data_IF_760283184235
#
_entry.id   IF_760283184235
#
_cell.length_a   1.000
_cell.length_b   1.000
_cell.length_c   1.000
_cell.angle_alpha   90.00
_cell.angle_beta   90.00
_cell.angle_gamma   90.00
#
_symmetry.space_group_name_H-M   'P 1'
#
loop_
_entity.id
_entity.type
_entity.pdbx_description
1 polymer ?
#
# COMPACT_ATOMS: atom_id res chain seq x y z
N UNK A 1 0.18 22.44 -4.97
CA UNK A 1 0.21 21.06 -5.80
C UNK A 1 -1.41 20.47 -6.06
N UNK A 2 -1.41 20.24 -7.09
CA UNK A 2 -3.17 19.73 -7.60
C UNK A 2 -3.42 18.36 -7.06
N UNK A 3 -4.35 17.99 -6.18
CA UNK A 3 -4.46 16.52 -5.87
C UNK A 3 -4.91 15.85 -7.19
N UNK A 4 -3.46 14.37 -7.30
CA UNK A 4 -3.98 13.47 -8.53
C UNK A 4 -4.56 12.44 -7.54
N UNK A 5 -5.61 12.17 -8.50
CA UNK A 5 -6.42 10.86 -8.32
C UNK A 5 -6.51 10.20 -9.26
N UNK A 6 -6.16 8.83 -9.34
CA UNK A 6 -6.19 7.87 -10.55
C UNK A 6 -6.91 6.92 -9.98
N UNK A 7 -8.29 6.13 -10.94
CA UNK A 7 -9.20 5.82 -10.71
C UNK A 7 -9.09 4.16 -11.85
N UNK A 8 -9.19 3.07 -10.84
CA UNK A 8 -8.67 1.42 -11.37
C UNK A 8 -10.02 1.13 -11.54
N UNK A 9 -10.25 -0.14 -12.10
CA UNK A 9 -11.35 -1.10 -11.96
C UNK A 9 -10.83 -2.20 -11.23
N UNK A 10 -10.99 -2.72 -9.83
CA UNK A 10 -10.60 -3.65 -9.12
C UNK A 10 -11.51 -4.59 -9.59
N UNK A 11 -10.83 -5.67 -10.20
CA UNK A 11 -11.43 -7.01 -9.93
C UNK A 11 -12.19 -7.75 -8.49
N UNK A 12 -13.56 -8.54 -8.86
CA UNK A 12 -13.75 -9.23 -7.29
C UNK A 12 -13.16 -10.18 -6.88
N UNK A 13 -12.85 -10.26 -5.64
CA UNK A 13 -12.81 -11.64 -4.87
C UNK A 13 -11.35 -11.62 -4.51
N UNK A 14 -10.53 -12.60 -4.28
CA UNK A 14 -9.06 -12.70 -4.46
C UNK A 14 -7.72 -11.70 -5.50
N UNK A 15 -8.42 -11.90 -6.66
CA UNK A 15 -7.48 -10.81 -7.78
C UNK A 15 -7.79 -9.72 -7.69
N UNK A 16 -8.97 -9.02 -6.89
CA UNK A 16 -8.74 -7.65 -6.62
C UNK A 16 -8.07 -7.39 -5.20
N UNK A 17 -8.28 -8.30 -4.08
CA UNK A 17 -7.33 -8.13 -3.35
C UNK A 17 -5.78 -7.84 -3.01
N UNK A 18 -5.36 -8.95 -4.88
CA UNK A 18 -4.00 -8.79 -4.96
C UNK A 18 -3.78 -7.77 -5.90
N UNK A 19 -4.82 -7.09 -6.81
CA UNK A 19 -4.63 -5.74 -6.88
C UNK A 19 -4.28 -4.46 -6.28
N UNK A 20 -5.18 -4.76 -4.91
CA UNK A 20 -5.16 -4.08 -4.23
C UNK A 20 -3.71 -3.71 -3.06
N UNK A 21 -3.31 -5.07 -2.87
CA UNK A 21 -2.10 -5.54 -2.20
C UNK A 21 -0.76 -5.16 -3.37
N UNK A 22 -0.08 -5.47 -4.55
CA UNK A 22 -0.06 -4.53 -5.18
C UNK A 22 0.39 -3.23 -5.71
N UNK A 23 -0.78 -1.95 -5.27
CA UNK A 23 -0.83 -0.66 -5.72
C UNK A 23 -0.45 -0.42 -3.65
N UNK A 24 -0.80 -1.01 -3.03
CA UNK A 24 -0.17 -1.16 -1.47
C UNK A 24 1.08 -0.83 -1.40
N UNK A 25 1.77 -2.03 -1.99
CA UNK A 25 2.99 -2.14 -1.86
C UNK A 25 3.92 -1.12 -2.66
N UNK A 26 3.06 -0.57 -3.98
CA UNK A 26 3.82 0.33 -4.83
C UNK A 26 4.05 1.86 -3.67
N UNK A 27 2.55 1.98 -2.97
CA UNK A 27 2.52 3.53 -2.24
C UNK A 27 3.43 3.58 -1.31
N UNK A 28 3.55 2.07 -0.31
CA UNK A 28 4.63 2.22 0.26
C UNK A 28 6.23 2.24 -0.35
N UNK A 29 6.29 2.02 -1.22
CA UNK A 29 8.17 2.01 -1.96
C UNK A 29 8.06 3.58 -2.24
N UNK A 30 7.08 4.31 -2.98
CA UNK A 30 6.77 5.45 -3.26
C UNK A 30 7.29 6.70 -1.89
N UNK A 31 6.89 6.65 -0.85
CA UNK A 31 6.10 7.14 -0.09
C UNK A 31 7.71 6.86 0.85
N UNK A 32 8.69 5.60 0.96
CA UNK A 32 9.81 5.24 1.06
C UNK A 32 11.23 6.37 0.64
N UNK A 33 10.69 6.52 -0.27
CA UNK A 33 11.41 7.70 -1.60
C UNK A 33 10.93 8.94 -1.67
N UNK A 34 10.24 9.27 -0.63
CA UNK A 34 9.62 10.77 -0.74
C UNK A 34 10.00 11.60 0.41
N UNK A 35 10.90 12.59 0.35
CA UNK A 35 11.73 13.98 1.30
C UNK A 35 10.91 14.04 2.54
N UNK A 36 9.60 14.59 2.03
CA UNK A 36 8.34 14.86 3.10
C UNK A 36 7.86 13.94 4.04
N UNK A 37 7.74 12.68 3.32
CA UNK A 37 7.49 11.61 4.32
C UNK A 37 8.92 11.44 5.19
N UNK A 38 9.92 10.90 4.49
CA UNK A 38 11.45 11.07 5.59
C UNK A 38 11.27 12.24 6.57
N UNK A 39 10.72 13.63 5.82
CA UNK A 39 11.30 14.67 6.96
C UNK A 39 10.35 14.22 8.37
N UNK A 40 9.18 13.96 8.10
CA UNK A 40 8.24 13.74 8.79
C UNK A 40 8.56 12.84 9.89
N UNK A 41 9.04 11.68 9.64
CA UNK A 41 9.36 10.72 10.55
C UNK A 41 10.50 11.09 11.30
N UNK A 42 11.42 11.91 10.83
CA UNK A 42 13.17 12.23 11.61
C UNK A 42 12.32 13.13 12.39
N UNK A 43 11.45 14.04 12.50
CA UNK A 43 10.88 15.30 13.24
C UNK A 43 10.18 14.56 14.19
N UNK A 44 9.86 13.26 14.33
CA UNK A 44 8.77 12.17 14.90
C UNK A 44 10.01 11.78 15.92
N UNK A 45 10.89 11.22 15.18
CA UNK A 45 11.85 10.83 16.09
C UNK A 45 12.77 11.57 17.02
N UNK A 46 12.82 12.62 16.77
CA UNK A 46 13.82 13.61 17.20
C UNK A 46 12.69 14.73 18.13
N UNK A 47 11.49 14.76 17.91
CA UNK A 47 10.57 15.10 18.80
C UNK A 47 9.98 13.68 20.38
N UNK A 48 10.27 12.60 19.94
CA UNK A 48 10.37 11.50 20.85
C UNK A 48 11.54 11.43 21.40
N UNK A 49 12.57 11.99 21.44
CA UNK A 49 14.01 11.89 21.84
C UNK A 49 14.46 10.21 21.63
N UNK A 50 14.14 10.09 20.40
CA UNK A 50 14.51 8.31 20.17
C UNK A 50 16.28 8.49 19.44
N UNK A 51 16.62 7.57 20.71
CA UNK A 51 18.63 7.81 20.13
C UNK A 51 18.93 7.16 19.17
N UNK A 52 19.81 8.06 18.49
CA UNK A 52 20.56 7.26 17.61
C UNK A 52 20.78 5.85 17.46
N UNK A 53 20.48 5.34 16.33
CA UNK A 53 21.02 4.14 16.40
C UNK A 53 19.58 2.71 17.55
N UNK A 54 19.28 3.49 17.90
CA UNK A 54 17.97 2.53 18.66
C UNK A 54 16.22 2.31 17.60
N UNK A 55 17.17 1.39 16.53
CA UNK A 55 16.52 0.70 16.18
C UNK A 55 14.70 0.00 15.83
N UNK A 56 15.02 -0.39 17.00
CA UNK A 56 13.49 -0.78 17.93
C UNK A 56 12.75 0.77 18.56
N UNK A 57 13.27 1.34 19.29
CA UNK A 57 12.63 2.41 19.64
C UNK A 57 12.48 3.26 18.35
N UNK A 58 13.00 3.26 16.95
CA UNK A 58 12.56 4.30 16.08
C UNK A 58 11.07 3.30 15.58
N UNK A 59 10.60 2.43 15.18
CA UNK A 59 9.90 1.25 15.03
C UNK A 59 8.78 1.64 15.69
N UNK A 60 9.17 1.41 17.12
CA UNK A 60 7.75 1.82 17.87
C UNK A 60 7.54 3.40 18.04
N UNK A 61 8.20 4.29 17.74
CA UNK A 61 7.80 5.30 18.03
C UNK A 61 6.99 6.03 16.89
N UNK A 62 7.75 5.20 15.94
CA UNK A 62 6.36 5.74 14.72
C UNK A 62 5.06 5.26 14.71
N UNK A 63 5.13 3.81 14.98
CA UNK A 63 3.60 2.35 15.32
C UNK A 63 2.98 3.34 16.00
N UNK A 64 3.29 3.74 17.38
CA UNK A 64 2.53 4.78 18.17
C UNK A 64 2.41 6.13 17.49
N UNK A 65 3.33 6.91 17.01
CA UNK A 65 2.49 7.78 16.18
C UNK A 65 1.27 7.67 15.06
N UNK A 66 1.74 6.93 14.58
CA UNK A 66 0.16 6.19 13.17
C UNK A 66 -0.80 6.02 14.14
N UNK A 67 -0.75 5.01 15.28
CA UNK A 67 -2.04 4.50 15.84
C UNK A 67 -2.73 4.98 16.79
N UNK A 68 -2.15 6.73 16.99
CA UNK A 68 -2.35 7.56 17.67
C UNK A 68 -3.37 8.52 17.33
N UNK A 69 -2.54 8.69 16.32
CA UNK A 69 -2.73 9.88 14.77
C UNK A 69 -3.52 10.43 13.81
N UNK A 70 -4.05 8.95 13.20
CA UNK A 70 -4.67 8.64 12.56
C UNK A 70 -6.24 8.02 12.70
N UNK A 71 -7.38 8.68 12.56
CA UNK A 71 -8.56 8.18 12.65
C UNK A 71 -9.05 7.28 11.54
N UNK A 72 -9.27 6.11 12.71
CA UNK A 72 -9.86 4.88 11.91
C UNK A 72 -11.05 5.30 11.21
N UNK A 73 -11.19 5.24 9.62
CA UNK A 73 -12.28 6.04 8.44
C UNK A 73 -12.62 4.99 7.82
N UNK A 74 -13.68 4.45 7.10
CA UNK A 74 -13.69 3.49 6.39
C UNK A 74 -13.67 4.11 5.00
N UNK A 75 -13.70 3.09 4.05
CA UNK A 75 -13.56 4.00 3.07
C UNK A 75 -14.91 4.95 2.03
N UNK A 76 -14.72 5.55 1.09
CA UNK A 76 -16.02 6.11 0.38
C UNK A 76 -17.06 4.79 0.05
N UNK A 77 -18.42 5.08 -0.15
CA UNK A 77 -19.15 3.81 -0.65
C UNK A 77 -19.03 3.14 -1.41
N UNK A 78 -18.99 1.90 -1.41
CA UNK A 78 -18.87 1.18 -2.90
C UNK A 78 -17.31 1.41 -3.29
N UNK A 79 -16.44 2.06 -2.97
CA UNK A 79 -14.84 2.44 -3.21
C UNK A 79 -14.02 1.88 -2.23
N UNK A 80 -13.12 1.10 -2.98
CA UNK A 80 -11.80 1.45 -2.29
C UNK A 80 -10.64 1.98 -2.51
N UNK A 81 -10.24 2.95 -1.61
CA UNK A 81 -9.22 4.22 -1.58
C UNK A 81 -8.34 4.05 -0.90
N UNK A 82 -7.21 4.06 -1.98
CA UNK A 82 -5.81 4.01 -1.28
C UNK A 82 -4.98 5.94 -1.26
N UNK A 83 -4.71 6.08 0.26
CA UNK A 83 -4.19 7.10 -0.37
C UNK A 83 -2.41 7.18 -0.31
N UNK A 84 -1.74 8.03 -1.14
CA UNK A 84 -0.11 8.07 -0.57
C UNK A 84 -0.18 7.83 0.67
N UNK A 85 1.48 7.61 1.62
CA UNK A 85 1.59 8.27 2.95
C UNK A 85 1.85 9.65 3.01
N UNK A 86 2.12 10.21 1.93
CA UNK A 86 1.99 12.11 2.15
C UNK A 86 0.88 12.85 2.16
N UNK A 87 -0.47 12.24 1.87
CA UNK A 87 -1.40 12.34 1.90
C UNK A 87 -2.44 11.79 2.90
N UNK A 88 -1.48 10.90 3.60
CA UNK A 88 -2.11 10.60 4.96
C UNK A 88 -1.44 11.21 6.09
N UNK A 89 -0.50 11.55 5.91
CA UNK A 89 -0.16 12.53 7.18
C UNK A 89 -0.25 13.88 7.17
N UNK A 90 -0.94 14.20 6.44
CA UNK A 90 -1.93 15.44 6.07
C UNK A 90 -3.58 15.44 6.37
N UNK A 91 -3.80 14.03 6.23
CA UNK A 91 -5.37 14.07 6.27
C UNK A 91 -5.92 13.09 7.92
N UNK A 92 -4.41 12.36 7.75
CA UNK A 92 -4.50 11.46 9.28
C UNK A 92 -5.87 10.83 9.54
N UNK A 93 -6.54 10.64 8.29
CA UNK A 93 -7.62 9.53 8.31
C UNK A 93 -8.03 8.53 6.93
N UNK A 94 -8.26 7.59 7.60
CA UNK A 94 -8.49 6.32 6.93
C UNK A 94 -8.29 5.03 6.95
N UNK A 95 -8.52 3.85 6.83
CA UNK A 95 -8.59 2.31 6.83
C UNK A 95 -7.10 1.65 7.21
N UNK A 96 -7.66 0.63 7.49
CA UNK A 96 -6.38 -1.02 7.70
C UNK A 96 -4.92 -0.25 6.48
N UNK A 97 -5.58 -0.58 5.20
CA UNK A 97 -4.55 -0.10 4.03
C UNK A 97 -3.87 1.03 4.20
N UNK A 98 -4.38 1.97 4.09
CA UNK A 98 -4.10 3.58 4.65
C UNK A 98 -3.08 3.50 5.56
N UNK A 99 -3.61 3.18 6.85
CA UNK A 99 -2.91 2.71 8.17
C UNK A 99 -1.49 1.90 7.79
N UNK A 100 -1.55 0.55 6.99
CA UNK A 100 -0.50 0.15 6.56
C UNK A 100 0.58 0.97 5.94
N UNK A 101 -0.26 1.43 4.17
CA UNK A 101 0.61 2.63 3.76
C UNK A 101 1.73 3.72 4.61
N UNK A 102 0.87 4.17 5.15
CA UNK A 102 1.04 5.43 6.09
C UNK A 102 2.51 4.88 6.58
N UNK A 103 2.66 3.74 7.57
CA UNK A 103 3.73 3.14 9.02
C UNK A 103 4.69 2.11 8.05
N UNK A 104 3.92 1.49 7.14
CA UNK A 104 5.34 0.93 6.45
C UNK A 104 6.45 2.06 5.10
N UNK A 105 5.74 3.44 4.99
CA UNK A 105 6.18 4.09 4.28
C UNK A 105 7.15 4.83 4.89
N UNK A 106 6.60 5.30 6.32
CA UNK A 106 7.29 5.67 7.40
C UNK A 106 9.06 5.40 7.64
N UNK A 107 8.29 3.71 8.23
CA UNK A 107 9.68 2.63 8.22
C UNK A 107 10.57 2.49 7.12
N UNK A 108 10.26 2.70 5.97
CA UNK A 108 10.96 2.38 4.41
C UNK A 108 11.42 3.68 4.41
N UNK A 109 11.30 4.85 4.88
CA UNK A 109 11.74 6.01 4.78
C UNK A 109 13.09 6.55 5.79
N UNK A 110 13.15 5.61 7.31
CA UNK A 110 14.66 5.69 7.94
C UNK A 110 15.28 4.36 7.78
N UNK A 111 14.89 3.43 6.46
CA UNK A 111 15.87 2.52 6.48
C UNK A 111 15.81 0.89 7.30
N UNK A 112 14.07 0.94 7.74
CA UNK A 112 13.68 -0.48 8.34
C UNK A 112 12.95 -1.22 6.80
N UNK A 113 13.37 -2.69 6.92
CA UNK A 113 12.89 -3.43 6.27
C UNK A 113 11.02 -3.53 6.57
N UNK A 114 10.57 -3.77 5.77
CA UNK A 114 8.95 -3.50 5.27
C UNK A 114 7.99 -5.02 5.24
N UNK A 115 7.13 -5.99 5.23
CA UNK A 115 6.39 -6.13 4.31
C UNK A 115 4.79 -5.86 4.71
N UNK A 116 3.98 -6.92 4.01
CA UNK A 116 2.28 -6.47 4.32
C UNK A 116 2.40 -8.26 4.82
N UNK A 117 1.37 -7.89 5.61
CA UNK A 117 0.50 -9.15 5.87
C UNK A 117 -1.37 -9.14 5.70
N UNK A 118 -1.91 -9.90 5.03
CA UNK A 118 -2.94 -10.09 4.43
C UNK A 118 -3.40 -11.24 5.78
N UNK A 119 -4.82 -10.58 6.33
CA UNK A 119 -5.26 -11.54 7.44
C UNK A 119 -6.76 -11.83 7.60
N UNK A 120 -7.19 -13.23 6.72
CA UNK A 120 -8.17 -14.02 6.96
C UNK A 120 -9.18 -14.94 7.64
N UNK A 121 -10.21 -14.86 8.00
CA UNK A 121 -10.88 -15.20 9.36
C UNK A 121 -11.29 -16.38 9.30
N UNK A 122 -10.90 -17.10 7.64
CA UNK A 122 -11.95 -17.90 7.26
C UNK A 122 -10.80 -19.28 6.52
N UNK A 123 -10.55 -20.44 7.21
CA UNK A 123 -9.57 -21.49 6.97
C UNK A 123 -9.83 -22.33 5.42
N UNK A 124 -11.64 -22.19 5.57
CA UNK A 124 -12.09 -22.94 4.33
C UNK A 124 -12.25 -21.84 2.79
N UNK A 125 -11.70 -20.58 2.98
CA UNK A 125 -12.02 -19.44 2.16
C UNK A 125 -10.41 -18.94 2.22
N UNK A 126 -9.92 -19.49 2.09
CA UNK A 126 -8.08 -18.84 2.38
C UNK A 126 -7.53 -17.91 1.41
N UNK A 127 -8.45 -17.58 0.17
CA UNK A 127 -8.19 -16.32 -0.70
C UNK A 127 -9.08 -15.49 -0.36
N UNK A 128 -10.42 -15.22 0.83
CA UNK A 128 -10.87 -14.52 1.22
C UNK A 128 -10.47 -13.65 2.77
N UNK A 129 -9.39 -12.35 2.29
CA UNK A 129 -8.78 -11.70 3.45
C UNK A 129 -9.79 -10.40 3.65
N UNK A 130 -9.83 -10.20 5.15
CA UNK A 130 -10.69 -9.01 5.27
C UNK A 130 -9.83 -7.74 6.48
N UNK A 131 -8.43 -8.49 6.67
CA UNK A 131 -7.46 -7.36 7.35
C UNK A 131 -6.22 -7.20 6.78
N UNK A 132 -5.31 -6.27 6.78
CA UNK A 132 -4.09 -5.89 6.60
C UNK A 132 -3.18 -5.47 7.68
N UNK A 133 -2.66 -5.30 8.01
CA UNK A 133 -0.89 -5.21 8.88
C UNK A 133 0.63 -5.44 8.19
N UNK A 134 1.29 -3.83 8.55
CA UNK A 134 3.19 -4.01 8.27
C UNK A 134 3.28 -5.16 9.00
N UNK A 135 4.25 -5.42 8.59
CA UNK A 135 5.85 -5.88 9.71
C UNK A 135 6.58 -5.78 9.37
N UNK A 136 7.46 -4.86 10.58
CA UNK A 136 9.08 -4.55 10.36
C UNK A 136 9.78 -5.31 10.86
N UNK A 137 11.05 -5.58 10.32
CA UNK A 137 12.38 -6.95 10.59
C UNK A 137 12.97 -5.74 11.49
N UNK A 138 13.71 -6.37 12.57
CA UNK A 138 14.64 -6.00 13.59
C UNK A 138 14.81 -7.47 14.01
N UNK A 139 16.67 -7.48 14.11
CA UNK A 139 17.28 -8.58 14.42
C UNK A 139 17.04 -9.82 13.57
N UNK A 140 16.29 -10.29 12.54
CA UNK A 140 16.24 -11.50 12.22
C UNK A 140 15.15 -11.89 12.26
N UNK A 141 13.69 -10.90 13.16
CA UNK A 141 12.51 -10.85 13.39
C UNK A 141 11.53 -9.86 12.90
N UNK A 142 10.41 -10.54 12.30
CA UNK A 142 9.09 -9.66 12.37
C UNK A 142 8.30 -9.27 12.97
N UNK A 143 8.54 -8.15 13.30
CA UNK A 143 7.17 -7.55 14.56
C UNK A 143 6.06 -6.86 13.25
N UNK A 144 5.03 -7.72 13.99
CA UNK A 144 3.55 -6.71 13.79
C UNK A 144 3.19 -5.43 14.49
N UNK A 145 2.81 -4.78 13.72
CA UNK A 145 2.50 -3.17 13.34
C UNK A 145 1.22 -2.92 13.16
N UNK A 146 0.03 -3.95 13.58
CA UNK A 146 -1.41 -3.47 13.67
C UNK A 146 -1.67 -1.96 14.04
N UNK A 147 -1.61 -0.30 13.71
CA UNK A 147 -1.67 0.55 13.89
C UNK A 147 -3.52 0.87 14.12
N UNK A 148 -3.96 -0.22 13.33
CA UNK A 148 -5.74 -0.06 13.49
C UNK A 148 -6.43 -0.66 14.80
N UNK A 149 -5.61 -0.84 15.40
CA UNK A 149 -5.96 -1.54 16.93
C UNK A 149 -5.43 -1.03 18.38
N UNK A 150 -6.20 -1.48 19.71
CA UNK A 150 -5.42 -0.12 20.38
C UNK A 150 -4.75 -1.56 21.44
N UNK A 151 -3.82 -1.99 20.50
CA UNK A 151 -2.56 -2.94 21.08
C UNK A 151 -1.12 -2.30 21.34
N UNK A 152 -0.53 -3.03 21.80
CA UNK A 152 1.29 -2.46 21.71
C UNK A 152 1.46 -3.17 20.14
N UNK A 153 3.12 -2.43 19.98
CA UNK A 153 3.65 -3.14 19.18
C UNK A 153 4.00 -4.64 19.52
N UNK A 154 4.00 -5.35 17.95
CA UNK A 154 4.17 -6.82 18.21
C UNK A 154 2.90 -7.79 19.00
N UNK A 155 1.84 -7.39 18.66
CA UNK A 155 0.27 -7.76 18.37
C UNK A 155 -0.15 -7.65 17.18
N UNK A 156 -0.86 -8.85 16.77
CA UNK A 156 -1.19 -9.48 15.53
C UNK A 156 -2.67 -10.26 15.74
N UNK A 157 -3.31 -9.43 14.94
CA UNK A 157 -4.84 -10.64 14.93
C UNK A 157 -4.66 -12.03 14.93
N UNK A 158 -5.58 -12.68 15.85
CA UNK A 158 -5.17 -14.55 15.82
C UNK A 158 -6.29 -14.75 14.13
N UNK A 159 -5.55 -14.39 13.30
CA UNK A 159 -6.14 -15.60 12.05
C UNK A 159 -5.73 -16.46 11.36
N UNK A 160 -6.99 -17.17 11.16
CA UNK A 160 -6.41 -18.75 10.40
C UNK A 160 -5.53 -18.69 9.46
N UNK A 161 -5.54 -17.58 8.61
CA UNK A 161 -5.01 -17.66 7.39
C UNK A 161 -4.50 -16.08 7.22
N UNK A 162 -3.13 -15.94 6.67
CA UNK A 162 -2.03 -15.08 6.92
C UNK A 162 -1.54 -15.74 5.66
N UNK A 163 -1.27 -14.19 4.50
CA UNK A 163 -0.40 -14.03 3.37
C UNK A 163 0.71 -13.34 3.71
N UNK A 164 1.68 -13.02 3.74
CA UNK A 164 2.65 -12.00 3.79
C UNK A 164 3.17 -12.19 2.13
N UNK A 165 3.22 -10.49 1.75
CA UNK A 165 3.46 -9.74 0.91
C UNK A 165 4.80 -9.14 0.72
N UNK A 166 5.73 -9.66 0.22
CA UNK A 166 7.06 -8.80 0.52
C UNK A 166 7.40 -7.33 -0.35
N UNK A 167 7.87 -6.40 0.23
CA UNK A 167 8.32 -5.40 -0.57
C UNK A 167 9.62 -5.60 -1.62
N UNK A 168 10.70 -6.55 -1.49
CA UNK A 168 11.22 -6.48 -2.19
C UNK A 168 11.37 -7.82 -2.65
N UNK A 169 11.43 -8.20 -3.94
CA UNK A 169 11.14 -9.49 -4.52
C UNK A 169 12.60 -10.13 -4.00
N UNK A 170 13.10 -10.80 -3.14
CA UNK A 170 14.73 -11.48 -2.94
C UNK A 170 15.08 -11.93 -4.49
N UNK A 171 15.90 -11.13 -4.76
CA UNK A 171 16.72 -11.96 -6.05
C UNK A 171 17.41 -12.99 -4.85
N UNK A 172 17.90 -14.48 -5.77
CA UNK A 172 18.36 -14.86 -5.01
C UNK A 172 19.66 -14.79 -5.87
N UNK A 173 20.52 -14.22 -4.99
CA UNK A 173 21.81 -14.34 -5.36
C UNK A 173 22.62 -16.00 -4.31
N UNK A 174 22.31 -16.81 -5.07
CA UNK A 174 23.28 -17.92 -4.70
C UNK A 174 24.62 -17.50 -5.34
N UNK A 175 25.45 -18.09 -4.08
CA UNK A 175 26.80 -17.33 -4.53
C UNK A 175 27.61 -17.10 -5.27
N UNK A 176 28.54 -16.10 -5.66
CA UNK A 176 29.80 -16.23 -6.33
C UNK A 176 29.63 -14.96 -7.64
N UNK A 177 30.76 -14.03 -7.32
CA UNK A 177 31.50 -13.05 -8.40
C UNK A 177 30.79 -11.67 -8.43
N UNK A 178 31.55 -10.54 -7.67
CA UNK A 178 31.44 -9.08 -7.67
C UNK A 178 31.88 -9.22 -9.64
N UNK A 179 30.80 -8.79 -10.39
CA UNK A 179 30.82 -8.60 -11.55
C UNK A 179 29.89 -7.01 -12.08
N UNK A 180 30.57 -5.81 -11.83
CA UNK A 180 30.18 -4.61 -12.29
C UNK A 180 29.10 -3.79 -11.79
N UNK A 181 28.94 -2.53 -10.69
CA UNK A 181 27.89 -1.95 -10.67
C UNK A 181 27.56 -0.85 -11.72
N UNK A 182 27.29 -1.14 -13.15
CA UNK A 182 27.46 -0.17 -14.09
C UNK A 182 26.44 -1.06 -14.76
N UNK A 183 25.59 -1.76 -14.95
CA UNK A 183 24.62 -2.78 -15.42
C UNK A 183 23.36 -1.97 -14.77
N UNK A 184 23.02 -1.37 -13.99
CA UNK A 184 21.82 -1.02 -13.05
C UNK A 184 21.32 0.21 -12.70
N UNK A 185 21.48 1.30 -13.94
CA UNK A 185 21.03 2.51 -14.54
C UNK A 185 20.05 2.05 -15.14
N UNK A 186 18.96 1.08 -15.14
CA UNK A 186 17.68 1.20 -16.35
C UNK A 186 16.60 2.29 -15.34
N UNK A 187 16.67 3.39 -16.18
CA UNK A 187 16.13 4.71 -15.96
C UNK A 187 14.65 4.24 -14.91
N UNK A 188 14.38 5.42 -14.26
CA UNK A 188 13.38 5.39 -13.88
C UNK A 188 12.49 6.28 -15.15
N UNK A 189 11.78 5.12 -15.93
CA UNK A 189 11.09 5.23 -17.47
C UNK A 189 9.85 4.35 -16.54
N UNK A 190 8.43 4.74 -17.18
CA UNK A 190 7.34 3.93 -17.07
C UNK A 190 7.05 2.73 -17.23
N UNK A 191 6.81 2.20 -15.99
CA UNK A 191 6.12 0.20 -17.09
C UNK A 191 5.02 0.67 -17.12
N UNK A 192 4.42 -0.36 -18.08
CA UNK A 192 3.63 0.14 -19.17
C UNK A 192 2.15 -0.23 -18.79
N UNK A 193 0.89 0.54 -18.76
CA UNK A 193 -0.02 0.04 -18.54
C UNK A 193 -0.99 -0.38 -19.58
N UNK A 194 -1.44 -1.20 -20.30
CA UNK A 194 -1.80 -1.98 -20.78
C UNK A 194 -2.18 -3.18 -21.09
N UNK A 195 -3.01 -4.08 -21.54
CA UNK A 195 -3.32 -5.74 -22.49
C UNK A 195 -2.19 -6.08 -23.05
N UNK A 196 -1.34 -5.07 -24.05
CA UNK A 196 -0.64 -5.53 -24.84
C UNK A 196 0.87 -5.95 -23.61
N UNK A 197 1.19 -4.93 -23.10
CA UNK A 197 2.43 -4.82 -21.76
C UNK A 197 1.75 -6.40 -20.95
N UNK A 198 0.78 -6.41 -20.30
CA UNK A 198 0.80 -7.57 -19.34
C UNK A 198 0.48 -9.03 -20.64
N UNK A 199 0.29 -8.70 -21.85
CA UNK A 199 0.47 -10.31 -22.88
C UNK A 199 1.94 -10.39 -22.92
N UNK A 200 3.04 -9.47 -23.14
CA UNK A 200 4.24 -9.13 -23.55
C UNK A 200 5.10 -10.21 -22.39
N UNK A 201 4.50 -9.60 -20.92
CA UNK A 201 5.43 -10.36 -20.00
C UNK A 201 5.08 -11.51 -19.71
N UNK A 202 3.66 -11.97 -19.80
CA UNK A 202 3.31 -13.43 -19.28
C UNK A 202 3.88 -14.30 -20.62
N UNK A 203 4.31 -14.04 -21.63
CA UNK A 203 4.90 -14.78 -22.50
C UNK A 203 6.40 -14.42 -22.06
N UNK A 204 6.64 -13.87 -21.69
CA UNK A 204 8.27 -13.63 -21.01
C UNK A 204 8.78 -14.32 -19.99
N UNK A 205 7.73 -14.70 -19.14
CA UNK A 205 8.30 -15.26 -17.72
C UNK A 205 7.34 -16.35 -16.69
N UNK A 206 5.73 -16.50 -18.06
CA UNK A 206 4.98 -17.08 -16.48
C UNK A 206 4.43 -18.51 -17.74
N UNK A 207 4.57 -18.35 -18.85
CA UNK A 207 3.65 -18.62 -20.03
C UNK A 207 2.14 -17.96 -20.29
N UNK A 208 1.15 -18.74 -20.69
CA UNK A 208 -0.63 -18.25 -20.56
C UNK A 208 -1.38 -19.86 -20.99
N UNK A 209 -2.56 -19.51 -20.18
CA UNK A 209 -3.42 -21.32 -20.33
C UNK A 209 -4.32 -20.65 -22.03
N UNK A 210 -4.83 -21.60 -22.48
CA UNK A 210 -5.30 -21.80 -23.31
C UNK A 210 -6.79 -20.81 -22.89
N UNK A 211 -7.12 -20.01 -23.68
CA UNK A 211 -8.02 -18.96 -24.12
C UNK A 211 -7.86 -17.60 -22.94
N UNK A 212 -7.02 -17.60 -22.64
CA UNK A 212 -6.38 -16.71 -21.82
C UNK A 212 -6.98 -15.13 -21.99
N UNK A 213 -7.24 -14.24 -20.99
CA UNK A 213 -8.29 -13.09 -21.26
C UNK A 213 -7.67 -12.07 -21.98
N UNK A 214 -5.92 -12.10 -21.95
CA UNK A 214 -4.76 -11.02 -21.88
C UNK A 214 -4.76 -11.25 -23.63
N UNK A 215 -4.98 -12.26 -24.06
CA UNK A 215 -4.97 -12.50 -25.04
C UNK A 215 -5.97 -12.03 -26.31
N UNK A 216 -7.37 -12.26 -25.78
CA UNK A 216 -8.53 -12.20 -26.18
C UNK A 216 -8.42 -10.22 -26.12
N UNK A 217 -8.04 -9.59 -25.17
CA UNK A 217 -8.47 -8.34 -25.05
C UNK A 217 -6.97 -7.71 -26.03
N UNK A 218 -6.02 -8.25 -26.13
CA UNK A 218 -4.73 -7.49 -27.23
C UNK A 218 -5.64 -7.65 -28.66
N UNK A 219 -6.40 -9.05 -28.29
CA UNK A 219 -7.39 -9.12 -30.09
C UNK A 219 -7.89 -8.10 -29.86
N UNK A 220 -9.39 -7.79 -29.40
CA UNK A 220 -10.37 -7.25 -29.49
C UNK A 220 -10.02 -5.94 -29.79
N UNK A 221 -8.75 -5.25 -29.10
CA UNK A 221 -8.13 -3.82 -29.17
C UNK A 221 -7.28 -3.65 -30.97
N UNK A 222 -7.01 -4.81 -31.30
CA UNK A 222 -6.06 -4.92 -32.86
C UNK A 222 -7.46 -5.00 -33.48
N UNK A 223 -8.58 -5.69 -32.91
CA UNK A 223 -10.18 -5.99 -33.97
C UNK A 223 -10.71 -4.49 -34.10
N UNK A 224 -10.68 -3.69 -32.98
CA UNK A 224 -11.59 -2.59 -32.67
C UNK A 224 -10.47 -1.42 -33.78
N UNK A 225 -9.56 -1.28 -34.02
CA UNK A 225 -8.41 -0.80 -34.78
C UNK A 225 -8.32 -0.91 -35.83
N UNK A 226 -9.15 -1.66 -36.40
CA UNK A 226 -9.16 -2.47 -37.60
C UNK A 226 -7.53 -3.07 -37.95
N UNK A 227 -6.70 -2.91 -36.91
CA UNK A 227 -5.22 -3.49 -37.09
C UNK A 227 -4.85 -4.85 -37.02
N UNK A 228 -5.99 -6.07 -36.78
CA UNK A 228 -5.76 -7.45 -36.69
C UNK A 228 -5.48 -7.79 -38.22
N UNK A 229 -5.48 -7.16 -38.86
CA UNK A 229 -5.12 -8.05 -40.53
C UNK A 229 -3.91 -7.10 -41.12
N UNK A 230 -3.33 -6.36 -40.10
CA UNK A 230 -1.82 -5.43 -40.41
C UNK A 230 -0.62 -6.52 -40.05
N UNK A 231 -0.68 -7.67 -39.41
CA UNK A 231 0.66 -7.99 -39.15
C UNK A 231 -0.32 -9.70 -39.16
N UNK A 232 -0.20 -10.19 -40.12
CA UNK A 232 -0.26 -12.03 -40.19
C UNK A 232 0.58 -12.55 -39.13
N UNK A 233 1.54 -12.51 -38.63
CA UNK A 233 2.54 -13.19 -37.74
C UNK A 233 1.78 -13.09 -36.10
N UNK A 234 1.35 -11.80 -36.00
CA UNK A 234 0.94 -11.25 -34.77
C UNK A 234 -0.71 -11.87 -34.67
N UNK A 235 -1.40 -11.88 -35.37
CA UNK A 235 -2.76 -13.16 -35.59
C UNK A 235 -2.58 -14.44 -35.15
N UNK A 236 -1.61 -14.99 -35.77
CA UNK A 236 -0.99 -15.82 -35.94
C UNK A 236 -0.97 -16.96 -34.70
N UNK A 237 0.33 -16.02 -34.15
CA UNK A 237 0.70 -15.84 -32.62
C UNK A 237 -0.41 -15.96 -31.32
N UNK A 238 -1.20 -15.02 -31.91
CA UNK A 238 -2.49 -14.58 -31.00
C UNK A 238 -3.32 -16.20 -30.82
N UNK A 239 -3.82 -16.28 -32.05
CA UNK A 239 -4.93 -17.39 -32.72
C UNK A 239 -4.23 -18.47 -31.83
N UNK A 240 -2.76 -18.82 -32.08
CA UNK A 240 -2.12 -20.25 -31.21
C UNK A 240 -2.34 -20.69 -29.76
N UNK A 241 -2.06 -18.82 -29.32
CA UNK A 241 -1.70 -19.08 -27.91
C UNK A 241 -3.22 -18.94 -27.19
N UNK A 242 -4.07 -18.53 -28.01
CA UNK A 242 -5.57 -18.84 -27.75
C UNK A 242 -6.00 -20.19 -27.88
N UNK A 243 -5.98 -21.03 -28.43
CA UNK A 243 -6.25 -22.09 -29.00
C UNK A 243 -5.50 -22.99 -27.62
N UNK A 244 -4.06 -23.30 -27.83
CA UNK A 244 -3.51 -24.26 -27.05
C UNK A 244 -3.28 -23.91 -25.86
N UNK A 245 -2.81 -22.47 -25.56
CA UNK A 245 -1.85 -21.80 -24.47
C UNK A 245 -0.29 -21.67 -25.06
N UNK A 246 0.62 -21.50 -23.97
CA UNK A 246 2.25 -21.78 -23.99
C UNK A 246 1.78 -22.18 -22.77
N UNK A 247 3.15 -23.04 -22.35
CA UNK A 247 3.49 -23.63 -21.33
C UNK A 247 4.57 -22.81 -20.55
N UNK A 248 4.41 -22.94 -19.17
CA UNK A 248 5.29 -22.07 -18.13
C UNK A 248 6.87 -22.26 -18.74
N UNK A 249 7.41 -22.18 -19.84
CA UNK A 249 8.79 -21.93 -20.06
C UNK A 249 9.10 -19.99 -20.51
N UNK A 250 10.11 -19.63 -20.02
CA UNK A 250 10.73 -18.52 -20.73
C UNK A 250 10.38 -18.10 -22.22
N UNK A 251 10.22 -17.61 -22.94
CA UNK A 251 10.28 -17.07 -24.30
C UNK A 251 10.63 -15.57 -24.82
N UNK A 252 11.79 -14.91 -24.04
CA UNK A 252 12.12 -13.83 -24.36
C UNK A 252 12.34 -13.57 -25.74
N UNK A 253 13.00 -14.25 -26.85
CA UNK A 253 12.98 -13.76 -28.05
C UNK A 253 11.48 -13.58 -28.25
N UNK A 254 10.42 -14.52 -28.05
CA UNK A 254 9.08 -14.74 -28.59
C UNK A 254 8.70 -13.13 -28.06
N UNK A 255 8.86 -12.50 -26.74
CA UNK A 255 7.98 -11.82 -26.32
C UNK A 255 8.54 -10.33 -27.19
N UNK A 256 9.89 -10.76 -27.18
CA UNK A 256 10.31 -9.51 -27.54
C UNK A 256 10.17 -8.92 -28.94
N UNK A 257 9.84 -10.17 -30.03
CA UNK A 257 9.49 -10.08 -32.00
C UNK A 257 7.90 -9.48 -31.35
N UNK A 258 7.10 -10.05 -30.60
CA UNK A 258 5.50 -9.78 -29.83
C UNK A 258 5.46 -8.41 -29.64
N UNK A 259 6.68 -7.84 -28.74
CA UNK A 259 6.43 -6.52 -28.05
C UNK A 259 6.78 -5.56 -29.46
N UNK A 260 7.58 -5.57 -30.12
CA UNK A 260 7.79 -4.78 -31.02
C UNK A 260 6.80 -4.61 -32.51
N UNK A 261 6.24 -5.72 -32.43
CA UNK A 261 4.83 -5.48 -33.04
C UNK A 261 3.78 -5.70 -33.06
N UNK A 262 3.87 -5.41 -31.65
CA UNK A 262 2.47 -4.75 -31.60
C UNK A 262 3.02 -3.24 -31.20
N UNK A 263 3.97 -2.73 -30.84
CA UNK A 263 4.38 -1.33 -30.63
C UNK A 263 4.39 -0.60 -32.08
N UNK A 264 4.57 -1.66 -33.14
CA UNK A 264 4.55 -1.24 -34.62
C UNK A 264 2.92 -0.92 -34.85
N UNK A 265 1.71 -1.39 -34.52
CA UNK A 265 1.08 -1.40 -34.92
C UNK A 265 0.00 -0.41 -33.59
N UNK A 266 1.17 0.55 -33.13
CA UNK A 266 0.39 1.41 -32.02
C UNK A 266 0.12 1.12 -30.79
N UNK A 267 0.04 -0.24 -30.41
CA UNK A 267 -0.40 -0.40 -28.44
C UNK A 267 0.97 -0.76 -28.19
N UNK A 268 1.53 0.74 -28.04
CA UNK A 268 2.56 1.09 -26.77
C UNK A 268 1.39 1.69 -25.34
N UNK A 269 2.10 1.63 -24.39
CA UNK A 269 1.48 2.12 -23.06
C UNK A 269 1.42 3.13 -22.81
N UNK A 270 -0.32 3.29 -23.36
CA UNK A 270 -1.11 4.87 -23.16
C UNK A 270 -2.40 4.76 -24.12
N UNK A 271 -2.56 4.08 -24.83
CA UNK A 271 -3.31 4.01 -25.58
C UNK A 271 -4.56 3.30 -25.79
N UNK A 272 -5.68 3.75 -24.69
CA UNK A 272 -7.34 3.12 -24.96
C UNK A 272 -8.43 4.08 -24.77
N UNK A 273 -8.99 4.91 -24.75
CA UNK A 273 -10.34 5.38 -24.25
C UNK A 273 -11.46 4.33 -24.22
N UNK A 274 -11.77 4.39 -23.40
CA UNK A 274 -13.47 3.14 -23.08
C UNK A 274 -13.39 1.92 -23.10
N UNK A 275 -13.25 1.07 -22.07
CA UNK A 275 -13.61 0.18 -22.30
C UNK A 275 -14.43 -0.59 -21.16
N UNK A 276 -15.41 -1.38 -21.80
CA UNK A 276 -16.46 -1.55 -20.55
C UNK A 276 -16.11 -3.46 -20.28
N UNK A 277 -15.68 -3.34 -19.16
CA UNK A 277 -15.37 -4.76 -18.79
C UNK A 277 -16.21 -5.71 -18.22
N UNK A 278 -16.10 -7.24 -18.56
CA UNK A 278 -17.47 -8.01 -18.65
C UNK A 278 -17.97 -8.53 -17.27
N UNK A 279 -18.96 -7.65 -16.43
CA UNK A 279 -20.22 -8.68 -16.14
C UNK A 279 -21.30 -7.64 -15.84
N UNK A 280 -22.14 -7.97 -17.11
CA UNK A 280 -23.51 -7.96 -17.39
C UNK A 280 -24.08 -8.65 -17.27
N UNK A 281 -24.97 -8.90 -16.65
CA UNK A 281 -25.37 -10.88 -16.42
C UNK A 281 -26.99 -10.26 -16.10
N UNK A 282 -27.88 -10.28 -17.44
CA UNK A 282 -29.51 -10.79 -17.08
C UNK A 282 -29.79 -11.60 -15.90
N UNK A 283 -31.09 -11.50 -15.66
CA UNK A 283 -31.11 -12.47 -14.63
C UNK A 283 -32.53 -13.63 -15.32
N UNK A 284 -32.37 -15.12 -15.00
CA UNK A 284 -32.83 -15.90 -14.97
C UNK A 284 -32.44 -17.10 -14.16
N UNK A 285 -33.62 -17.21 -13.09
CA UNK A 285 -33.00 -18.34 -12.25
C UNK A 285 -33.35 -20.21 -12.35
N UNK A 286 -31.83 -20.85 -11.68
CA UNK A 286 -32.42 -22.49 -12.45
C UNK A 286 -31.72 -22.91 -11.13
N UNK A 287 -32.27 -24.20 -10.65
CA UNK A 287 -32.05 -24.63 -9.08
C UNK A 287 -31.58 -26.02 -9.12
N UNK A 288 -30.80 -26.52 -7.77
CA UNK A 288 -30.87 -28.01 -7.82
C UNK A 288 -29.37 -28.20 -7.13
N UNK A 289 -28.51 -29.42 -6.48
CA UNK A 289 -28.70 -29.32 -5.54
C UNK A 289 -27.44 -30.13 -4.47
N UNK A 290 -27.58 -30.30 -3.19
CA UNK A 290 -26.22 -30.58 -2.55
C UNK A 290 -25.84 -31.95 -2.66
N UNK A 291 -24.67 -32.48 -2.49
CA UNK A 291 -23.93 -33.79 -2.22
C UNK A 291 -22.62 -33.47 -1.41
N UNK A 292 -21.97 -34.44 -0.73
CA UNK A 292 -21.51 -34.31 0.70
C UNK A 292 -19.87 -35.20 1.08
N UNK A 293 -19.32 -34.83 2.06
CA UNK A 293 -18.32 -35.48 2.87
C UNK A 293 -16.91 -35.60 1.98
N UNK A 294 -15.75 -35.41 2.87
CA UNK A 294 -15.18 -36.34 4.31
C UNK A 294 -14.38 -35.50 5.09
N UNK A 295 -14.55 -35.24 6.32
CA UNK A 295 -13.52 -35.22 7.17
C UNK A 295 -12.98 -36.09 7.81
N UNK A 296 -11.54 -35.69 7.76
CA UNK A 296 -10.37 -36.51 8.87
C UNK A 296 -9.73 -35.83 10.18
N UNK A 297 -10.07 -36.74 11.02
CA UNK A 297 -10.04 -36.06 12.49
C UNK A 297 -8.68 -35.71 13.16
N UNK A 298 -7.80 -34.66 13.12
CA UNK A 298 -6.48 -34.78 13.56
C UNK A 298 -6.60 -34.68 15.43
N UNK A 299 -5.71 -35.62 16.09
CA UNK A 299 -5.74 -35.80 17.17
C UNK A 299 -5.54 -34.48 18.70
N UNK A 300 -6.01 -34.72 19.13
CA UNK A 300 -6.33 -33.69 20.36
C UNK A 300 -4.89 -34.09 21.13
N UNK A 301 -4.15 -32.77 21.17
CA UNK A 301 -2.95 -33.26 22.53
C UNK A 301 -3.63 -32.33 23.95
N UNK A 302 -3.24 -32.86 24.95
CA UNK A 302 -3.66 -32.59 26.53
C UNK A 302 -3.10 -31.32 26.71
N UNK A 303 -3.84 -30.14 26.92
CA UNK A 303 -2.79 -29.07 28.49
C UNK A 303 -3.43 -28.90 29.27
N UNK A 304 -3.33 -28.76 30.58
CA UNK A 304 -4.12 -28.99 32.23
C UNK A 304 -4.20 -27.03 32.35
N UNK A 305 -4.99 -27.21 33.34
CA UNK A 305 -6.30 -26.33 33.34
C UNK A 305 -5.12 -24.63 34.15
N UNK A 306 -5.91 -23.74 34.20
CA UNK A 306 -5.70 -22.51 35.05
C UNK A 306 -6.40 -21.00 35.07
N UNK A 307 -7.52 -21.26 35.36
CA UNK A 307 -8.30 -19.81 35.67
C UNK A 307 -9.41 -19.52 34.10
N UNK A 308 -10.45 -20.32 34.80
CA UNK A 308 -11.83 -20.12 33.56
C UNK A 308 -11.81 -18.46 33.89
N UNK A 309 -12.51 -17.78 32.43
CA UNK A 309 -13.93 -17.55 32.66
C UNK A 309 -14.92 -17.42 30.89
N UNK A 310 -15.65 -17.80 30.90
CA UNK A 310 -16.16 -17.61 29.28
C UNK A 310 -16.61 -16.01 28.55
N UNK A 311 -16.23 -16.05 27.19
CA UNK A 311 -17.16 -14.97 25.89
C UNK A 311 -18.27 -16.16 25.96
N UNK A 312 -19.58 -15.15 25.08
CA UNK A 312 -19.19 -13.56 24.10
C UNK A 312 -20.38 -12.91 23.96
N UNK A 313 -19.88 -11.51 23.26
CA UNK A 313 -21.38 -10.74 22.76
C UNK A 313 -23.15 -10.44 23.48
N UNK A 314 -22.92 -9.52 23.86
CA UNK A 314 -24.25 -9.06 24.13
C UNK A 314 -23.90 -7.43 24.08
N UNK A 315 -24.90 -7.32 22.87
CA UNK A 315 -24.91 -5.74 22.47
C UNK A 315 -26.07 -5.46 23.39
N UNK A 316 -26.21 -4.73 24.28
CA UNK A 316 -27.22 -4.19 24.98
C UNK A 316 -27.05 -2.68 24.97
N UNK A 317 -28.65 -1.93 24.04
CA UNK A 317 -28.43 -0.58 23.90
C UNK A 317 -28.64 0.35 25.50
N UNK A 318 -28.12 1.08 25.28
CA UNK A 318 -28.62 2.65 26.57
C UNK A 318 -29.50 3.30 25.91
N UNK A 319 -31.46 3.04 26.36
CA UNK A 319 -31.90 4.30 26.11
C UNK A 319 -31.29 5.65 26.49
N UNK A 320 -32.16 6.77 26.37
CA UNK A 320 -31.65 7.64 26.62
C UNK A 320 -32.40 8.29 27.64
N UNK A 321 -31.98 9.40 28.29
CA UNK A 321 -31.68 10.16 29.17
C UNK A 321 -30.84 11.51 29.33
N UNK A 322 -31.68 12.57 28.38
CA UNK A 322 -31.17 14.04 28.37
C UNK A 322 -32.16 15.02 28.39
N UNK A 323 -32.52 15.13 29.75
CA UNK A 323 -33.24 16.30 30.31
C UNK A 323 -32.64 17.66 29.66
N UNK A 324 -32.96 18.45 29.12
CA UNK A 324 -33.08 20.01 28.76
C UNK A 324 -33.20 20.86 29.53
N UNK A 325 -32.11 21.13 30.38
CA UNK A 325 -31.84 22.42 30.87
C UNK A 325 -32.52 24.17 29.98
N UNK A 326 -32.70 24.74 30.95
CA UNK A 326 -33.67 25.58 29.95
C UNK A 326 -32.71 26.80 29.78
N UNK A 327 -32.55 27.05 28.35
CA UNK A 327 -31.92 28.29 27.96
C UNK A 327 -32.19 29.54 28.52
N UNK A 328 -31.40 30.29 29.45
CA UNK A 328 -31.56 31.41 29.60
C UNK A 328 -31.10 32.89 28.83
N UNK A 329 -32.47 33.27 28.37
CA UNK A 329 -31.85 34.42 27.36
C UNK A 329 -30.99 35.43 27.70
N UNK A 330 -29.78 36.53 27.40
CA UNK A 330 -29.97 37.65 27.61
C UNK A 330 -29.88 38.39 26.89
N UNK A 331 -31.38 39.52 27.82
CA UNK A 331 -31.62 40.95 26.93
C UNK A 331 -30.52 41.82 27.08
N UNK A 332 -31.12 42.65 26.02
CA UNK A 332 -29.89 43.64 25.18
C UNK A 332 -29.48 44.95 25.85
N UNK A 333 -28.07 45.36 25.77
CA UNK A 333 -28.46 46.95 26.73
C UNK A 333 -27.03 47.41 25.51
N UNK A 334 -27.24 48.05 24.70
CA UNK A 334 -26.58 49.24 23.64
C UNK A 334 -25.79 50.34 24.82
N UNK A 335 -24.37 50.07 24.54
CA UNK A 335 -24.06 52.04 25.02
C UNK A 335 -22.20 51.50 24.62
N UNK A 336 -21.57 52.83 24.45
CA UNK A 336 -20.63 52.66 22.84
C UNK A 336 -19.68 52.17 22.83
N UNK A 337 -18.63 52.20 21.17
CA UNK A 337 -17.64 52.27 21.13
C UNK A 337 -16.20 53.31 21.44
N UNK A 338 -15.22 52.56 22.26
CA UNK A 338 -14.18 53.22 22.87
C UNK A 338 -13.30 52.69 21.88
N UNK A 339 -12.19 53.91 21.20
CA UNK A 339 -11.19 53.24 20.40
C UNK A 339 -10.00 53.10 21.13
N UNK A 340 -9.64 51.86 20.47
CA UNK A 340 -7.84 51.27 21.16
C UNK A 340 -7.18 51.79 21.67
N UNK A 341 -6.22 51.36 22.99
CA UNK A 341 -5.35 52.31 23.16
C UNK A 341 -4.36 51.94 22.43
N UNK A 342 -3.62 53.32 21.78
CA UNK A 342 -2.40 53.52 20.85
C UNK A 342 -1.46 52.18 21.26
N UNK A 343 -0.86 51.43 20.67
CA UNK A 343 0.25 50.94 20.03
C UNK A 343 1.38 51.25 20.68
N UNK A 344 2.28 50.77 21.92
CA UNK A 344 3.42 51.27 22.62
C UNK A 344 4.63 51.02 21.04
N UNK A 345 5.24 51.76 21.46
CA UNK A 345 6.36 52.24 20.09
C UNK A 345 7.33 50.86 20.21
N UNK A 346 7.41 50.45 19.07
CA UNK A 346 8.73 49.26 19.27
C UNK A 346 10.33 49.47 19.64
N UNK A 347 10.40 49.15 20.22
CA UNK A 347 12.33 48.94 20.81
C UNK A 347 12.78 48.51 19.52
N UNK A 348 13.69 48.71 18.81
CA UNK A 348 14.48 48.13 18.26
C UNK A 348 15.42 47.00 18.79
N UNK A 349 15.36 45.79 19.43
CA UNK A 349 17.06 45.15 19.68
C UNK A 349 18.48 45.74 19.61
N UNK A 350 18.72 45.72 20.82
CA UNK A 350 20.76 45.89 21.01
C UNK A 350 21.30 45.29 19.72
N UNK A 351 22.22 45.91 19.10
CA UNK A 351 23.41 45.80 17.80
C UNK A 351 23.88 44.60 19.07
N UNK A 352 24.37 43.70 18.47
CA UNK A 352 25.42 42.37 18.08
C UNK A 352 26.48 42.84 18.47
N UNK A 353 27.60 42.32 19.41
CA UNK A 353 28.58 43.03 19.67
C UNK A 353 29.67 42.21 18.93
N UNK A 354 30.50 43.10 19.17
CA UNK A 354 31.35 43.03 17.93
C UNK A 354 32.36 42.03 18.39
N UNK A 355 32.82 41.33 16.86
CA UNK A 355 33.72 39.84 16.96
C UNK A 355 34.56 39.59 17.61
N UNK A 356 34.93 39.10 18.48
CA UNK A 356 36.19 39.40 19.19
C UNK A 356 37.07 37.73 18.43
N UNK A 357 38.81 38.16 17.25
CA UNK A 357 38.76 37.25 17.35
C UNK A 357 39.82 36.19 17.55
N UNK A 358 39.81 34.93 17.32
CA UNK A 358 40.27 33.97 18.25
C UNK A 358 41.64 34.01 17.86
N UNK A 359 42.02 33.49 19.39
CA UNK A 359 44.18 33.68 19.13
C UNK A 359 44.21 32.53 18.30
N UNK A 360 45.24 33.11 18.06
CA UNK A 360 46.38 32.05 16.73
C UNK A 360 46.67 31.18 17.25
N UNK A 361 46.22 29.71 17.52
CA UNK A 361 47.78 29.04 17.72
C UNK A 361 48.47 28.83 16.60
N UNK A 362 50.11 29.58 17.62
CA UNK A 362 51.41 28.91 17.02
C UNK A 362 51.40 27.23 16.40
N UNK A 363 51.83 27.09 15.68
CA UNK A 363 52.34 25.51 15.67
C UNK A 363 53.86 25.45 16.43
N UNK A 364 53.89 23.93 16.77
CA UNK A 364 55.12 23.86 17.25
C UNK A 364 56.52 23.63 16.55
N UNK A 365 57.81 24.27 16.23
CA UNK A 365 59.01 24.06 15.43
C UNK A 365 59.67 23.00 15.87
N UNK A 366 59.12 22.41 14.98
CA UNK A 366 60.55 20.67 15.11
C UNK A 366 61.37 21.15 15.21
N UNK A 367 62.57 20.53 16.17
CA UNK A 367 63.97 19.73 16.30
C UNK A 367 64.24 18.77 15.75
#
# INVERSE_FOLDING_TARGET
MSMRITTYRVPSGPAGTARTAWHMRSLILQGGKDMYVRRRAVRLLKARGVRPKDYLGEIRALFEWVRRSVRYTRDPYRVELLHSARRMIQLRAGDCDDMTILLGALLQSVGHQVRIVLAGPDAGRPGLFTHVYPEAEYRGRWIALDATMPHPMGWAPDSPVKKVVPLRTRISTRRGNAMNAAEMEEPLGQLPTGPAADLVEAVRQSGLPARDQRVRAVWDQLRAQGLLGSDPWVRQVLRRVWQSGLPPRPRPRTAARLEAALQSLGLSAGSAPGYPGPWGTSVVPGYYPAAPFYATPVRRRRYWPGYGYRPPYGYRSPTPYWSPTPYRSPAPASAPYRPAPASAPYRPAPAPAPYRPYPRYSAPRMR
#
